data_IF_729802151568
#
_entry.id   IF_729802151568
#
_cell.length_a   1.000
_cell.length_b   1.000
_cell.length_c   1.000
_cell.angle_alpha   90.00
_cell.angle_beta   90.00
_cell.angle_gamma   90.00
#
_symmetry.space_group_name_H-M   'P 1'
#
loop_
_entity.id
_entity.type
_entity.pdbx_description
1 polymer ?
#
# COMPACT_ATOMS: atom_id res chain seq x y z
N UNK A 1 4.33 0.94 -12.33
CA UNK A 1 3.25 2.51 -11.47
C UNK A 1 2.64 1.96 -10.78
N UNK A 2 2.66 2.52 -9.70
CA UNK A 2 1.70 2.22 -8.29
C UNK A 2 0.48 2.14 -8.85
N UNK A 3 -0.28 2.00 -7.77
CA UNK A 3 -1.87 1.51 -8.30
C UNK A 3 -2.47 2.20 -7.01
N UNK A 4 -3.29 2.92 -6.91
CA UNK A 4 -4.45 3.87 -5.59
C UNK A 4 -5.53 3.67 -5.96
N UNK A 5 -5.87 3.47 -4.79
CA UNK A 5 -7.58 3.36 -4.56
C UNK A 5 -7.66 4.31 -3.74
N UNK A 6 -8.52 5.53 -4.12
CA UNK A 6 -8.31 6.72 -3.52
C UNK A 6 -9.87 7.49 -2.88
N UNK A 7 -10.37 7.92 -1.90
CA UNK A 7 -11.37 8.42 -1.83
C UNK A 7 -12.03 8.94 -0.61
N UNK A 8 -12.80 9.50 0.19
CA UNK A 8 -12.84 9.85 1.27
C UNK A 8 -13.13 9.11 2.76
N UNK A 9 -12.60 9.27 3.75
CA UNK A 9 -12.94 8.29 4.91
C UNK A 9 -14.31 7.67 4.53
N UNK A 10 -14.33 6.50 4.94
CA UNK A 10 -16.02 5.66 5.00
C UNK A 10 -16.58 5.20 3.63
N UNK A 11 -15.55 5.39 2.41
CA UNK A 11 -16.32 5.35 1.24
C UNK A 11 -15.96 3.50 0.34
N UNK A 12 -15.13 3.24 1.71
CA UNK A 12 -15.40 1.88 1.11
C UNK A 12 -14.04 1.14 0.72
N UNK A 13 -13.53 1.69 0.60
CA UNK A 13 -11.77 1.69 0.35
C UNK A 13 -11.24 0.30 0.67
N UNK A 14 -11.05 0.58 1.91
CA UNK A 14 -10.77 -1.40 2.50
C UNK A 14 -10.80 -2.63 1.93
N UNK A 15 -12.94 -2.08 1.49
CA UNK A 15 -13.10 -3.10 0.71
C UNK A 15 -12.83 -3.70 -0.39
N UNK A 16 -12.39 -2.27 -1.00
CA UNK A 16 -11.71 -2.90 -2.74
C UNK A 16 -10.78 -3.33 -2.36
N UNK A 17 -9.80 -2.94 -1.61
CA UNK A 17 -8.39 -3.35 -1.60
C UNK A 17 -8.26 -4.96 -1.16
N UNK A 18 -9.12 -5.37 -0.14
CA UNK A 18 -9.71 -7.11 0.37
C UNK A 18 -9.83 -7.55 -1.10
N UNK A 19 -10.69 -7.24 -1.29
CA UNK A 19 -11.34 -7.84 -3.07
C UNK A 19 -9.79 -7.92 -4.20
N UNK A 20 -9.16 -7.16 -4.16
CA UNK A 20 -7.85 -6.81 -5.02
C UNK A 20 -7.13 -8.11 -3.99
N UNK A 21 -6.67 -7.90 -2.79
CA UNK A 21 -5.77 -9.26 -2.15
C UNK A 21 -6.50 -10.60 -2.83
N UNK A 22 -7.31 -10.85 -2.61
CA UNK A 22 -8.30 -12.31 -2.73
C UNK A 22 -7.91 -12.61 -4.01
N UNK A 23 -8.09 -11.68 -4.86
CA UNK A 23 -8.16 -11.83 -6.78
C UNK A 23 -6.30 -12.11 -6.73
N UNK A 24 -5.79 -11.28 -6.31
CA UNK A 24 -4.03 -11.66 -6.16
C UNK A 24 -3.70 -13.32 -5.88
N UNK A 25 -4.32 -13.35 -4.21
CA UNK A 25 -4.07 -14.91 -4.25
C UNK A 25 -4.33 -15.77 -5.18
N UNK A 26 -5.24 -15.90 -5.59
CA UNK A 26 -5.82 -16.45 -6.94
C UNK A 26 -4.68 -16.66 -8.04
N UNK A 27 -4.59 -15.61 -8.77
CA UNK A 27 -3.58 -15.24 -9.55
C UNK A 27 -2.26 -15.28 -9.90
N UNK A 28 -1.53 -15.05 -8.50
CA UNK A 28 0.01 -15.09 -8.50
C UNK A 28 0.72 -16.35 -8.10
N UNK A 29 1.49 -16.20 -9.25
CA UNK A 29 2.49 -17.03 -9.32
C UNK A 29 3.39 -17.23 -7.80
N UNK A 30 3.57 -16.47 -7.20
CA UNK A 30 4.45 -15.77 -5.81
C UNK A 30 4.16 -15.58 -4.61
N UNK A 31 3.99 -15.18 -3.90
CA UNK A 31 3.41 -14.29 -2.65
C UNK A 31 3.21 -13.05 -2.86
N UNK A 32 1.90 -13.04 -1.92
CA UNK A 32 0.92 -11.79 -1.91
C UNK A 32 1.00 -11.39 -0.37
N UNK A 33 1.22 -10.26 -0.08
CA UNK A 33 1.40 -9.39 1.03
C UNK A 33 0.65 -8.34 1.43
N UNK A 34 0.27 -8.25 2.69
CA UNK A 34 -1.01 -7.55 2.95
C UNK A 34 -0.57 -6.79 3.90
N UNK A 35 -0.48 -5.52 4.01
CA UNK A 35 -0.33 -4.47 5.24
C UNK A 35 -1.14 -3.54 5.43
N UNK A 36 -1.64 -3.84 6.86
CA UNK A 36 -2.48 -2.77 7.52
C UNK A 36 -1.60 -2.01 8.84
N UNK A 37 -2.72 -1.00 9.47
CA UNK A 37 -1.56 -0.73 10.41
C UNK A 37 -2.54 -0.94 11.59
N UNK A 38 -2.95 -2.01 11.87
CA UNK A 38 -3.66 -2.24 12.99
C UNK A 38 -4.41 -3.76 12.78
N UNK A 39 -4.40 -4.85 13.55
CA UNK A 39 -4.63 -5.79 13.03
C UNK A 39 -6.42 -6.40 13.28
N UNK A 40 -7.04 -6.20 12.08
CA UNK A 40 -8.55 -5.98 11.56
C UNK A 40 -8.45 -6.65 10.64
N UNK A 41 -8.55 -6.96 9.15
CA UNK A 41 -8.13 -7.88 8.14
C UNK A 41 -8.44 -9.42 8.39
N UNK A 42 -7.60 -9.83 9.67
CA UNK A 42 -7.80 -11.14 9.62
C UNK A 42 -8.62 -12.04 9.22
N UNK A 43 -10.10 -12.18 9.37
CA UNK A 43 -10.88 -12.46 9.14
C UNK A 43 -11.40 -12.33 7.33
N UNK A 44 -11.10 -11.23 7.38
CA UNK A 44 -11.51 -10.29 5.60
C UNK A 44 -10.19 -11.16 4.34
N UNK A 45 -9.18 -11.38 4.44
CA UNK A 45 -7.80 -11.50 3.74
C UNK A 45 -7.57 -12.74 4.13
N UNK A 46 -7.39 -13.62 2.53
CA UNK A 46 -7.17 -15.22 2.31
C UNK A 46 -5.56 -15.16 2.75
N UNK A 47 -5.89 -16.18 3.81
CA UNK A 47 -5.18 -17.04 5.03
C UNK A 47 -3.63 -16.64 4.16
N UNK A 48 -3.93 -17.10 2.37
CA UNK A 48 -2.23 -17.54 1.72
C UNK A 48 -1.52 -16.24 1.58
N UNK A 49 -2.56 -14.95 1.98
CA UNK A 49 -1.29 -13.31 1.86
C UNK A 49 -1.26 -13.68 3.49
N UNK A 50 0.23 -12.73 2.95
CA UNK A 50 1.05 -12.84 4.36
C UNK A 50 0.44 -11.39 5.09
N UNK A 51 -0.44 -11.40 5.95
CA UNK A 51 -1.19 -9.76 6.28
C UNK A 51 0.29 -9.36 7.74
N UNK A 52 0.56 -8.16 7.36
CA UNK A 52 0.99 -7.59 8.61
C UNK A 52 0.97 -6.25 8.94
N UNK A 53 0.80 -6.34 10.59
CA UNK A 53 -0.05 -5.10 11.24
C UNK A 53 2.02 -3.95 11.36
N UNK A 54 1.42 -2.90 10.97
CA UNK A 54 2.58 -1.93 11.24
C UNK A 54 2.86 -1.93 12.55
N UNK A 55 2.07 -1.76 13.48
CA UNK A 55 2.04 -1.31 14.94
C UNK A 55 2.74 -2.59 15.65
N UNK A 56 2.60 -3.50 15.36
CA UNK A 56 3.44 -4.77 16.10
C UNK A 56 4.84 -4.35 15.91
N UNK A 57 5.30 -3.61 14.66
CA UNK A 57 6.71 -3.75 14.30
C UNK A 57 7.19 -2.77 14.70
N UNK A 58 6.51 -1.40 15.63
CA UNK A 58 6.55 -0.52 15.75
C UNK A 58 7.12 0.72 14.65
N UNK A 59 6.51 -0.15 13.41
CA UNK A 59 6.59 1.43 12.49
C UNK A 59 5.94 2.32 12.05
N UNK A 60 6.31 3.89 11.86
CA UNK A 60 5.51 4.98 12.11
C UNK A 60 6.45 5.68 10.62
N UNK A 61 5.68 6.85 10.32
CA UNK A 61 6.22 7.74 9.37
C UNK A 61 6.95 7.62 8.20
N UNK A 62 7.25 8.42 7.30
CA UNK A 62 7.35 7.57 5.73
C UNK A 62 8.92 6.38 5.84
N UNK A 63 9.74 7.63 6.40
CA UNK A 63 11.08 6.40 6.29
C UNK A 63 11.11 5.35 7.07
N UNK A 64 10.13 5.07 7.96
CA UNK A 64 10.90 3.59 8.25
C UNK A 64 9.09 3.03 7.78
N UNK A 65 8.29 3.24 7.24
CA UNK A 65 7.38 2.52 6.13
C UNK A 65 8.14 2.49 4.85
N UNK A 66 9.12 3.47 4.36
CA UNK A 66 9.45 2.88 3.12
C UNK A 66 10.71 1.85 3.36
N UNK A 67 11.53 1.75 4.27
CA UNK A 67 12.08 1.08 5.27
C UNK A 67 11.79 -0.66 5.57
N UNK A 68 10.11 -0.85 5.71
CA UNK A 68 9.93 -1.53 6.36
C UNK A 68 9.32 -2.55 4.92
N UNK A 69 8.81 -1.92 4.15
CA UNK A 69 8.52 -2.02 2.63
C UNK A 69 9.98 -2.48 1.43
N UNK A 70 10.89 -1.76 2.00
CA UNK A 70 12.13 -2.51 1.03
C UNK A 70 12.65 -3.84 1.39
N UNK A 71 12.71 -3.51 3.14
CA UNK A 71 13.21 -4.95 3.89
C UNK A 71 12.21 -6.09 3.38
N UNK A 72 11.00 -6.06 3.35
CA UNK A 72 10.03 -7.36 2.89
C UNK A 72 10.70 -7.61 1.27
N UNK A 73 11.02 -6.31 0.34
CA UNK A 73 10.91 -7.15 -0.94
C UNK A 73 12.37 -7.46 -1.24
N UNK A 74 13.55 -6.75 -0.20
CA UNK A 74 14.69 -7.94 -0.16
C UNK A 74 14.96 -8.82 0.40
N UNK A 75 13.74 -9.38 1.54
CA UNK A 75 13.73 -10.27 2.36
C UNK A 75 13.13 -11.58 1.57
N UNK A 76 12.10 -11.53 0.11
CA UNK A 76 11.90 -12.34 -0.28
C UNK A 76 11.73 -12.01 -2.15
N UNK A 77 12.25 -12.59 -2.66
CA UNK A 77 12.22 -12.55 -4.39
C UNK A 77 10.86 -12.83 -4.56
N UNK A 78 9.91 -13.44 -4.28
CA UNK A 78 9.17 -14.33 -4.90
C UNK A 78 7.91 -13.56 -4.48
N UNK A 79 7.86 -12.50 -3.86
CA UNK A 79 6.84 -11.51 -3.71
C UNK A 79 5.87 -10.79 -5.27
N UNK A 80 5.25 -10.81 -5.32
CA UNK A 80 4.39 -10.50 -6.88
C UNK A 80 3.68 -9.11 -6.44
N UNK A 81 2.73 -8.81 -5.33
CA UNK A 81 2.12 -7.97 -4.74
C UNK A 81 2.22 -7.67 -3.47
N UNK A 82 2.21 -6.63 -3.33
CA UNK A 82 2.28 -5.76 -1.97
C UNK A 82 0.83 -4.83 -1.63
N UNK A 83 0.08 -5.24 -0.64
CA UNK A 83 -1.31 -3.87 -0.67
C UNK A 83 -1.29 -3.63 0.49
N UNK A 84 -1.53 -2.15 0.85
CA UNK A 84 -1.53 -1.51 1.76
C UNK A 84 -2.65 -0.63 2.21
N UNK A 85 -2.53 -0.94 3.47
CA UNK A 85 -4.03 -0.25 3.62
C UNK A 85 -3.74 0.68 4.79
N UNK A 86 -4.81 2.05 4.52
CA UNK A 86 -4.82 3.52 5.67
C UNK A 86 -3.11 4.05 5.27
N UNK A 87 -2.47 4.37 4.64
CA UNK A 87 -1.32 4.84 4.21
C UNK A 87 -0.98 6.03 4.70
N UNK A 88 -1.92 6.95 5.25
CA UNK A 88 -1.49 7.73 5.82
C UNK A 88 -1.67 8.10 7.41
N UNK A 89 -2.35 6.97 7.79
CA UNK A 89 -2.51 6.57 8.94
C UNK A 89 -1.20 5.74 9.46
N UNK A 90 -0.63 5.08 8.64
CA UNK A 90 0.50 4.25 8.49
C UNK A 90 1.69 5.39 8.87
N UNK A 91 1.77 6.22 7.95
CA UNK A 91 2.38 7.26 8.04
C UNK A 91 2.78 8.23 9.12
N UNK A 92 1.34 8.07 9.63
CA UNK A 92 1.29 9.22 10.43
C UNK A 92 1.09 10.71 9.95
N UNK A 93 0.69 11.02 8.27
CA UNK A 93 0.93 11.90 8.03
C UNK A 93 -0.29 13.00 7.94
N UNK A 94 -0.65 13.88 9.23
CA UNK A 94 -1.50 14.56 9.72
C UNK A 94 -1.94 16.52 8.32
N UNK A 95 -0.78 16.39 7.98
CA UNK A 95 -0.93 17.55 6.81
C UNK A 95 -1.86 17.52 5.50
N UNK A 96 -1.70 15.93 4.75
CA UNK A 96 -2.39 15.82 3.95
C UNK A 96 -2.43 16.74 2.77
N UNK A 97 -1.33 17.14 2.23
CA UNK A 97 -1.19 17.87 1.19
C UNK A 97 -1.19 17.29 0.18
N UNK A 98 -0.63 15.72 0.01
CA UNK A 98 -0.22 15.25 -0.18
C UNK A 98 1.17 15.19 -1.00
N UNK A 99 2.19 16.43 -0.38
CA UNK A 99 3.72 15.99 -1.24
C UNK A 99 4.44 15.52 -0.58
N UNK A 100 4.35 14.73 0.94
CA UNK A 100 4.95 13.98 1.57
C UNK A 100 4.55 12.92 0.82
N UNK A 101 3.39 12.46 1.06
CA UNK A 101 3.27 11.20 0.10
C UNK A 101 3.47 10.62 -1.25
N UNK A 102 3.48 12.22 -2.29
CA UNK A 102 4.01 11.71 -3.45
C UNK A 102 5.29 11.77 -3.54
N UNK A 103 6.44 12.19 -2.54
CA UNK A 103 7.87 11.92 -2.93
C UNK A 103 7.85 10.58 -2.00
N UNK A 104 7.01 9.88 -1.05
CA UNK A 104 7.42 8.99 -0.47
C UNK A 104 6.96 7.76 -1.73
N UNK A 105 5.55 7.48 -2.50
CA UNK A 105 5.15 6.96 -3.50
C UNK A 105 6.45 7.06 -4.60
N UNK A 106 6.95 8.23 -4.89
CA UNK A 106 7.82 7.64 -5.48
C UNK A 106 9.17 7.00 -5.96
N UNK A 107 9.49 6.91 -4.97
CA UNK A 107 10.76 5.89 -4.01
C UNK A 107 9.83 4.39 -3.98
N UNK A 108 8.83 4.57 -3.89
CA UNK A 108 7.93 3.14 -3.94
C UNK A 108 7.96 2.72 -5.07
N UNK A 109 7.71 3.66 -6.20
CA UNK A 109 7.76 2.99 -7.71
C UNK A 109 9.15 2.71 -7.90
N UNK A 110 10.05 3.32 -8.09
CA UNK A 110 11.50 2.57 -7.69
C UNK A 110 11.96 1.54 -7.81
N UNK A 111 11.17 0.93 -6.04
CA UNK A 111 11.36 0.02 -5.38
C UNK A 111 10.65 -0.92 -6.20
N UNK A 112 9.43 -1.16 -6.68
CA UNK A 112 8.69 -1.52 -7.47
C UNK A 112 8.97 -2.23 -8.63
N UNK A 113 10.52 -1.28 -9.21
CA UNK A 113 10.85 -1.64 -10.77
C UNK A 113 12.34 -2.63 -10.25
N UNK A 114 12.67 -2.32 -8.80
CA UNK A 114 14.22 -2.83 -8.76
C UNK A 114 13.23 -4.29 -8.25
N UNK A 115 12.59 -4.57 -7.86
CA UNK A 115 12.41 -5.80 -6.81
C UNK A 115 10.69 -6.57 -8.23
N UNK A 116 10.46 -6.28 -9.11
CA UNK A 116 9.48 -6.16 -10.02
C UNK A 116 8.28 -7.04 -8.82
N UNK A 117 7.74 -6.02 -8.12
CA UNK A 117 6.47 -6.38 -7.02
C UNK A 117 5.63 -5.06 -6.99
N UNK A 118 4.33 -5.37 -7.82
CA UNK A 118 3.34 -4.67 -7.53
C UNK A 118 2.46 -3.98 -6.03
N UNK A 119 2.59 -2.40 -6.37
CA UNK A 119 2.30 -2.36 -4.91
C UNK A 119 0.89 -1.52 -5.15
N UNK A 120 -0.04 -1.63 -4.43
CA UNK A 120 -1.69 -0.88 -3.85
C UNK A 120 -1.70 -0.72 -3.24
N UNK A 121 -2.03 0.73 -2.92
CA UNK A 121 -1.91 1.62 -1.73
C UNK A 121 -3.52 2.32 -1.71
N UNK A 122 -4.36 2.45 -0.06
CA UNK A 122 -5.58 2.90 0.07
C UNK A 122 -5.06 4.26 -0.01
N UNK A 123 -5.51 4.91 -0.11
CA UNK A 123 -5.18 6.92 0.29
C UNK A 123 -6.76 7.63 0.34
N UNK A 124 -6.88 7.68 1.77
CA UNK A 124 -8.36 8.97 2.11
C UNK A 124 -7.86 10.29 1.94
N UNK A 125 -8.25 10.79 0.71
CA UNK A 125 -8.07 11.81 0.53
C UNK A 125 -9.07 12.24 -0.77
N UNK A 126 -9.80 13.49 -0.96
CA UNK A 126 -9.92 14.26 -2.53
C UNK A 126 -8.94 13.71 -3.49
N UNK A 127 -9.48 12.98 -4.82
CA UNK A 127 -8.52 12.70 -5.78
C UNK A 127 -8.27 13.91 -6.28
N UNK A 128 -8.68 15.73 -6.06
CA UNK A 128 -8.69 16.78 -7.06
C UNK A 128 -7.68 17.45 -5.83
N UNK A 129 -7.34 17.00 -4.47
CA UNK A 129 -6.43 17.46 -3.76
C UNK A 129 -5.16 16.89 -3.70
N UNK A 130 -5.19 15.54 -4.56
CA UNK A 130 -3.46 15.10 -4.66
C UNK A 130 -2.75 16.06 -5.39
N UNK A 131 -1.45 16.10 -5.36
CA UNK A 131 -0.37 16.69 -6.73
C UNK A 131 -0.73 15.37 -7.64
N UNK A 132 -1.04 16.88 -8.94
CA UNK A 132 -1.24 16.04 -10.41
C UNK A 132 -0.05 15.36 -10.86
N UNK A 133 1.21 15.98 -10.54
CA UNK A 133 2.68 15.40 -10.81
C UNK A 133 2.40 13.73 -10.31
N UNK A 134 2.46 13.53 -8.98
CA UNK A 134 2.07 12.18 -8.28
C UNK A 134 1.21 11.39 -9.40
N UNK A 135 0.47 11.50 -10.46
CA UNK A 135 -0.02 10.41 -11.20
C UNK A 135 0.76 10.40 -12.49
N UNK A 136 2.02 10.46 -12.37
CA UNK A 136 3.15 10.65 -13.66
C UNK A 136 3.44 9.16 -13.51
N UNK A 137 3.78 8.80 -12.02
CA UNK A 137 3.96 7.32 -11.42
C UNK A 137 2.93 6.76 -10.78
N UNK A 138 1.89 6.87 -10.60
CA UNK A 138 0.75 6.50 -10.08
C UNK A 138 -0.66 6.57 -10.77
N UNK A 139 -1.00 5.45 -10.55
CA UNK A 139 -2.84 5.78 -11.27
C UNK A 139 -4.15 5.26 -10.80
N UNK A 140 -4.93 6.02 -10.02
CA UNK A 140 -6.41 5.23 -9.35
C UNK A 140 -6.98 4.54 -10.23
N UNK A 141 -7.56 3.40 -9.44
CA UNK A 141 -7.93 2.29 -10.15
C UNK A 141 -9.21 1.72 -9.69
N UNK A 142 -9.78 2.60 -8.59
CA UNK A 142 -11.24 2.90 -8.17
C UNK A 142 -11.86 3.76 -9.31
#
# INVERSE_FOLDING_TARGET
MISLIIGKKGTGKTKVLVEHVNEAVHESSGNVVCVEKETKLTYDVNYRARLVATDVFGISGYDAFYGFLSGICAGDHDITDIFVDATYRIAEDTDRTGEALAAFLKKVDALSKISDTKFTFTISSDFETLPESMFEYCEKIN
#
